data_IF_010954190799
#
_entry.id   IF_010954190799
#
_cell.length_a   1.000
_cell.length_b   1.000
_cell.length_c   1.000
_cell.angle_alpha   90.00
_cell.angle_beta   90.00
_cell.angle_gamma   90.00
#
_symmetry.space_group_name_H-M   'P 1'
#
loop_
_entity.id
_entity.type
_entity.pdbx_description
1 polymer ?
#
# COMPACT_ATOMS: atom_id res chain seq x y z
N UNK A 1 -15.81 18.35 3.85
CA UNK A 1 -15.17 18.21 2.77
C UNK A 1 -14.60 16.28 4.05
N UNK A 2 -15.06 15.23 2.70
CA UNK A 2 -15.39 14.36 3.61
C UNK A 2 -13.59 13.78 3.57
N UNK A 3 -12.76 13.92 4.97
CA UNK A 3 -11.49 13.03 5.09
C UNK A 3 -12.02 11.31 4.81
N UNK A 4 -11.77 11.26 3.70
CA UNK A 4 -11.84 9.78 3.25
C UNK A 4 -10.69 8.99 3.25
N UNK A 5 -10.95 7.89 3.68
CA UNK A 5 -9.59 6.92 4.84
C UNK A 5 -9.13 6.75 3.23
N UNK A 6 -8.05 7.29 2.43
CA UNK A 6 -7.33 6.47 1.60
C UNK A 6 -6.82 4.82 1.85
N UNK A 7 -7.95 4.29 1.18
CA UNK A 7 -7.80 3.28 0.81
C UNK A 7 -7.13 2.74 -0.49
N UNK A 8 -7.30 3.59 -1.15
CA UNK A 8 -6.67 3.72 -2.77
C UNK A 8 -5.27 3.80 -2.88
N UNK A 9 -4.89 2.54 -3.85
CA UNK A 9 -3.97 2.78 -4.40
C UNK A 9 -3.47 4.62 -4.94
N UNK A 10 -2.57 4.94 -5.17
CA UNK A 10 -1.85 6.37 -5.29
C UNK A 10 -1.51 6.45 -6.50
N UNK A 11 -1.17 5.13 -7.13
CA UNK A 11 -1.08 5.25 -8.81
C UNK A 11 -2.63 5.40 -9.23
N UNK A 12 -3.05 4.61 -9.05
CA UNK A 12 -4.63 4.30 -10.09
C UNK A 12 -5.73 4.33 -9.12
N UNK A 13 -5.95 5.01 -8.25
CA UNK A 13 -7.04 5.18 -7.00
C UNK A 13 -8.17 4.39 -7.22
N UNK A 14 -7.69 2.88 -7.46
CA UNK A 14 -8.43 1.85 -7.14
C UNK A 14 -8.62 1.53 -5.66
N UNK A 15 -9.57 0.89 -5.07
CA UNK A 15 -10.04 0.66 -3.96
C UNK A 15 -9.29 -0.81 -3.89
N UNK A 16 -7.99 -0.75 -2.56
CA UNK A 16 -7.76 -1.43 -1.88
C UNK A 16 -8.67 -2.95 -0.69
N UNK A 17 -8.61 -3.77 -1.08
CA UNK A 17 -9.26 -4.54 0.00
C UNK A 17 -7.99 -5.54 0.94
N UNK A 18 -7.46 -5.85 0.46
CA UNK A 18 -6.28 -6.90 1.28
C UNK A 18 -4.96 -7.11 0.86
N UNK A 19 -4.86 -7.50 -0.30
CA UNK A 19 -3.44 -7.66 -1.24
C UNK A 19 -3.04 -5.96 -1.44
N UNK A 20 -2.77 -5.03 -0.63
CA UNK A 20 -1.82 -3.84 -0.75
C UNK A 20 -0.63 -3.97 -0.67
N UNK A 21 0.06 -3.24 -1.41
CA UNK A 21 1.68 -2.86 -0.85
C UNK A 21 1.80 -1.54 -0.31
N UNK A 22 2.84 -1.60 0.51
CA UNK A 22 2.88 -0.09 1.22
C UNK A 22 4.58 -0.03 1.24
N UNK A 23 4.92 1.10 1.40
CA UNK A 23 6.41 1.51 1.36
C UNK A 23 6.51 2.27 2.48
N UNK A 24 7.83 2.14 3.35
CA UNK A 24 8.45 2.70 4.25
C UNK A 24 7.97 4.18 4.52
N UNK A 25 7.67 4.70 4.06
CA UNK A 25 7.17 6.15 3.82
C UNK A 25 5.43 6.24 3.49
N UNK A 26 4.55 4.47 3.66
CA UNK A 26 3.46 4.65 4.03
C UNK A 26 2.27 4.76 2.60
N UNK A 27 2.98 5.07 1.48
CA UNK A 27 2.25 4.87 0.32
C UNK A 27 2.24 4.13 -0.06
N UNK A 28 0.55 3.31 -0.17
CA UNK A 28 -0.15 2.29 -0.92
C UNK A 28 -0.42 1.88 -2.24
N UNK A 29 0.02 1.45 -3.01
CA UNK A 29 -0.41 0.19 -4.01
C UNK A 29 -0.96 -0.91 -4.20
N UNK A 30 -1.83 -1.46 -5.43
CA UNK A 30 -2.37 -2.52 -5.55
C UNK A 30 -1.07 -3.10 -6.40
N UNK A 31 -1.46 -4.61 -6.01
CA UNK A 31 -0.46 -5.61 -7.06
C UNK A 31 -0.69 -5.33 -8.46
N UNK A 32 -0.96 -5.04 -9.32
CA UNK A 32 -0.81 -4.48 -10.59
C UNK A 32 0.05 -3.61 -11.16
N UNK A 33 0.25 -2.02 -10.08
CA UNK A 33 0.91 -0.95 -9.86
C UNK A 33 2.42 -1.20 -9.25
N UNK A 34 2.49 -2.51 -8.19
CA UNK A 34 3.40 -2.72 -8.05
C UNK A 34 3.74 -3.82 -8.91
N UNK A 35 3.72 -4.97 -9.47
CA UNK A 35 4.15 -5.45 -10.66
C UNK A 35 4.51 -5.16 -11.99
N UNK A 36 3.61 -3.52 -12.02
CA UNK A 36 4.27 -2.84 -13.31
C UNK A 36 5.50 -2.13 -12.39
N UNK A 37 5.69 -1.72 -11.88
CA UNK A 37 7.07 -1.11 -11.43
C UNK A 37 8.05 -1.54 -10.37
N UNK A 38 8.13 -3.17 -10.96
CA UNK A 38 9.04 -4.30 -10.42
C UNK A 38 9.21 -4.30 -8.70
N UNK A 39 8.27 -3.78 -8.45
CA UNK A 39 7.77 -3.46 -6.88
C UNK A 39 8.61 -2.48 -6.08
N UNK A 40 8.62 -1.61 -7.13
CA UNK A 40 9.54 -0.39 -6.88
C UNK A 40 8.77 0.95 -6.37
N UNK A 41 8.71 1.62 -5.30
CA UNK A 41 7.43 2.71 -4.98
C UNK A 41 8.07 4.22 -6.06
N UNK A 42 7.16 4.58 -6.78
CA UNK A 42 7.39 5.49 -8.02
C UNK A 42 7.22 6.68 -7.09
N UNK A 43 6.80 6.70 -5.87
CA UNK A 43 7.01 7.89 -5.29
C UNK A 43 8.32 8.51 -4.42
N UNK A 44 8.86 7.32 -3.82
CA UNK A 44 10.21 6.93 -2.65
C UNK A 44 11.04 6.74 -3.42
N UNK A 45 11.47 5.65 -4.85
CA UNK A 45 11.89 4.89 -4.76
C UNK A 45 12.31 3.44 -3.73
N UNK A 46 11.88 3.60 -3.12
CA UNK A 46 11.64 2.35 -2.23
C UNK A 46 11.11 0.90 -2.39
N UNK A 47 11.37 0.02 -1.98
CA UNK A 47 10.92 -1.52 -1.81
C UNK A 47 9.19 -1.37 -1.69
N UNK A 48 8.43 -1.83 -2.18
CA UNK A 48 6.95 -2.23 -2.14
C UNK A 48 6.81 -3.74 -1.32
N UNK A 49 6.69 -3.83 -0.36
CA UNK A 49 6.43 -5.14 0.63
C UNK A 49 4.80 -5.02 0.71
N UNK A 50 4.08 -6.45 0.83
CA UNK A 50 3.27 -6.63 1.15
C UNK A 50 2.54 -5.96 2.77
N UNK A 51 1.34 -5.23 2.65
CA UNK A 51 0.63 -4.85 4.02
C UNK A 51 0.92 -5.44 4.89
N UNK A 52 1.83 -5.26 5.89
CA UNK A 52 1.38 -6.70 6.59
C UNK A 52 -0.18 -6.60 7.39
N UNK A 53 -0.33 -7.62 7.80
CA UNK A 53 -1.84 -7.62 8.60
C UNK A 53 -1.08 -7.79 9.84
N UNK A 54 -2.09 -6.97 10.79
CA UNK A 54 -1.75 -6.77 12.06
C UNK A 54 -1.67 -7.98 12.32
N UNK A 55 -0.67 -8.11 13.23
CA UNK A 55 -0.50 -9.68 14.20
C UNK A 55 -2.13 -9.09 15.39
N UNK A 56 -2.95 -10.63 15.02
CA UNK A 56 -4.33 -10.89 15.95
C UNK A 56 -3.37 -10.71 17.29
N UNK A 57 -2.70 -10.64 18.15
CA UNK A 57 -1.94 -10.45 19.21
C UNK A 57 -0.18 -10.49 19.37
N UNK A 58 -0.87 -8.74 19.59
CA UNK A 58 0.47 -8.18 20.31
C UNK A 58 -0.25 -7.48 21.33
N UNK A 59 -0.19 -8.01 22.60
CA UNK A 59 -0.43 -7.42 24.11
C UNK A 59 0.71 -7.30 24.47
N UNK A 60 1.03 -5.86 25.25
CA UNK A 60 2.12 -5.50 26.10
C UNK A 60 1.36 -4.84 27.00
#
# INVERSE_FOLDING_TARGET
MGLEMKTDCQACRRTLTDDAYICVHECTFCEDCTAKNDSICPNCSGELVRRPKPPTGIEH
#
